data_IF_850399830870
#
_entry.id   IF_850399830870
#
_cell.length_a   1.000
_cell.length_b   1.000
_cell.length_c   1.000
_cell.angle_alpha   90.00
_cell.angle_beta   90.00
_cell.angle_gamma   90.00
#
_symmetry.space_group_name_H-M   'P 1'
#
loop_
_entity.id
_entity.type
_entity.pdbx_description
1 polymer ?
#
# COMPACT_ATOMS: atom_id res chain seq x y z
N UNK A 1 10.94 -6.35 -14.28
CA UNK A 1 12.21 -5.26 -13.83
C UNK A 1 11.78 -6.06 -12.44
N UNK A 2 13.06 -6.76 -11.81
CA UNK A 2 12.96 -7.30 -10.62
C UNK A 2 13.15 -6.39 -9.06
N UNK A 3 12.66 -6.18 -8.72
CA UNK A 3 12.53 -4.66 -7.42
C UNK A 3 12.95 -6.14 -6.20
N UNK A 4 14.24 -5.95 -5.13
CA UNK A 4 14.11 -5.98 -3.85
C UNK A 4 13.62 -5.52 -3.01
N UNK A 5 13.17 -5.51 -1.79
CA UNK A 5 12.32 -4.44 -1.05
C UNK A 5 12.95 -5.44 0.12
N UNK A 6 13.59 -4.09 0.96
CA UNK A 6 14.27 -4.40 2.61
C UNK A 6 13.37 -3.35 3.64
N UNK A 7 13.16 -3.55 4.71
CA UNK A 7 12.89 -2.93 5.88
C UNK A 7 13.64 -2.98 7.02
N UNK A 8 13.90 -1.64 7.36
CA UNK A 8 15.01 -1.35 8.40
C UNK A 8 14.51 -2.24 9.65
N UNK A 9 13.15 -2.17 9.71
CA UNK A 9 13.32 -3.19 11.19
C UNK A 9 13.45 -4.70 10.75
N UNK A 10 13.55 -5.48 9.50
CA UNK A 10 13.93 -6.31 9.50
C UNK A 10 14.94 -6.40 8.35
N UNK A 11 16.06 -6.47 8.49
CA UNK A 11 16.67 -5.90 7.36
C UNK A 11 17.44 -7.45 6.87
N UNK A 12 17.35 -8.16 7.61
CA UNK A 12 17.65 -10.02 7.11
C UNK A 12 16.79 -10.61 6.19
N UNK A 13 15.75 -9.89 5.92
CA UNK A 13 14.58 -10.26 4.99
C UNK A 13 14.36 -9.43 4.12
N UNK A 14 13.79 -9.66 3.18
CA UNK A 14 13.37 -9.14 1.78
C UNK A 14 12.28 -9.94 1.03
N UNK A 15 11.75 -8.78 0.22
CA UNK A 15 10.55 -9.42 -0.82
C UNK A 15 11.16 -9.22 -2.31
N UNK A 16 11.00 -10.11 -3.00
CA UNK A 16 11.26 -10.09 -4.36
C UNK A 16 10.01 -9.98 -5.03
N UNK A 17 9.86 -8.48 -5.74
CA UNK A 17 8.85 -7.99 -7.14
C UNK A 17 9.58 -8.23 -8.52
N UNK A 18 8.30 -8.83 -9.51
CA UNK A 18 8.35 -9.01 -10.81
C UNK A 18 7.22 -8.42 -11.22
N UNK A 19 7.15 -6.79 -11.42
CA UNK A 19 6.08 -6.16 -11.97
C UNK A 19 5.18 -5.97 -10.54
N UNK A 20 3.78 -6.37 -10.85
CA UNK A 20 2.53 -6.95 -10.05
C UNK A 20 2.63 -8.28 -9.23
N UNK A 21 3.50 -8.96 -9.41
CA UNK A 21 3.66 -10.17 -8.60
C UNK A 21 4.40 -10.20 -7.15
N UNK A 22 4.48 -11.09 -6.34
CA UNK A 22 5.54 -11.18 -5.86
C UNK A 22 6.28 -12.50 -5.98
N UNK A 23 7.48 -12.40 -6.08
CA UNK A 23 8.21 -13.90 -6.85
C UNK A 23 8.85 -14.63 -5.80
N UNK A 24 9.22 -13.75 -4.68
CA UNK A 24 9.92 -14.36 -3.81
C UNK A 24 9.41 -13.62 -2.34
N UNK A 25 9.77 -14.58 -1.20
CA UNK A 25 9.80 -13.80 0.21
C UNK A 25 10.59 -14.63 0.96
N UNK A 26 11.74 -14.02 1.66
CA UNK A 26 13.10 -14.79 2.04
C UNK A 26 14.38 -14.00 2.64
N UNK A 27 15.37 -14.58 2.96
CA UNK A 27 16.55 -14.29 3.28
C UNK A 27 17.12 -13.06 2.06
N UNK A 28 17.47 -11.63 3.20
CA UNK A 28 18.00 -10.79 1.75
C UNK A 28 18.86 -11.67 1.23
N UNK A 29 19.78 -11.70 1.77
CA UNK A 29 21.60 -12.37 1.07
C UNK A 29 21.13 -13.75 -0.16
N UNK A 30 20.45 -14.08 0.10
CA UNK A 30 19.67 -15.36 -0.70
C UNK A 30 19.66 -15.32 -1.89
N UNK A 31 18.97 -13.74 -1.78
CA UNK A 31 17.60 -13.56 -3.04
C UNK A 31 18.30 -12.40 -3.74
N UNK A 32 19.48 -11.52 -2.91
CA UNK A 32 20.47 -10.97 -3.40
C UNK A 32 21.29 -11.50 -4.60
N UNK A 33 22.39 -12.45 -3.77
CA UNK A 33 23.09 -13.29 -4.34
C UNK A 33 22.68 -14.01 -5.64
N UNK A 34 21.13 -14.21 -5.94
CA UNK A 34 20.74 -14.96 -7.33
C UNK A 34 19.90 -13.74 -7.95
N UNK A 35 20.14 -12.96 -7.74
CA UNK A 35 19.69 -11.47 -8.67
C UNK A 35 20.51 -10.35 -8.20
N UNK A 36 21.76 -10.63 -9.17
CA UNK A 36 22.40 -8.51 -8.60
C UNK A 36 22.32 -7.64 -9.03
N UNK A 37 21.63 -8.05 -9.81
CA UNK A 37 20.78 -6.60 -11.13
C UNK A 37 19.57 -6.09 -10.81
N UNK A 38 18.87 -6.86 -9.57
CA UNK A 38 17.93 -6.27 -9.25
C UNK A 38 17.75 -5.25 -8.78
N UNK A 39 16.53 -4.10 -8.40
CA UNK A 39 16.94 -2.83 -8.06
C UNK A 39 16.55 -3.11 -6.83
N UNK A 40 17.37 -2.32 -5.48
CA UNK A 40 17.10 -2.76 -4.16
C UNK A 40 16.30 -1.29 -3.87
N UNK A 41 15.36 -1.37 -3.08
CA UNK A 41 14.27 -0.27 -2.33
C UNK A 41 14.61 -0.90 -0.94
N UNK A 42 15.36 0.13 0.04
CA UNK A 42 14.98 0.39 1.64
C UNK A 42 14.17 0.97 1.90
N UNK A 43 13.13 0.79 2.98
CA UNK A 43 12.13 1.19 3.50
C UNK A 43 12.43 1.46 5.25
N UNK A 44 12.14 2.71 5.44
CA UNK A 44 12.07 2.98 7.39
C UNK A 44 11.10 1.87 7.62
N UNK A 45 11.02 1.68 9.15
CA UNK A 45 10.32 0.70 9.10
C UNK A 45 9.76 -0.47 9.35
N UNK A 46 8.57 -1.13 8.65
CA UNK A 46 8.25 -2.50 8.79
C UNK A 46 7.85 -2.46 7.44
N UNK A 47 7.59 -3.22 6.28
CA UNK A 47 7.09 -4.01 5.42
C UNK A 47 5.87 -5.37 5.67
N UNK A 48 4.59 -4.82 5.06
CA UNK A 48 3.77 -5.20 5.21
C UNK A 48 2.76 -5.36 4.08
N UNK A 49 1.55 -6.08 3.93
CA UNK A 49 1.23 -6.14 2.59
C UNK A 49 0.19 -5.14 3.01
N UNK A 50 -0.35 -4.54 1.73
CA UNK A 50 -1.39 -3.35 1.36
C UNK A 50 -2.31 -3.49 2.00
N UNK A 51 -2.59 -2.68 3.05
CA UNK A 51 -3.94 -2.46 3.82
C UNK A 51 -5.13 -2.20 2.70
N UNK A 52 -6.34 -3.73 3.19
CA UNK A 52 -7.16 -3.47 2.11
C UNK A 52 -8.72 -2.98 2.80
N UNK A 53 -9.63 -1.97 2.54
CA UNK A 53 -10.50 -1.83 3.23
C UNK A 53 -11.49 -1.98 2.59
N UNK A 54 -12.59 -3.10 3.58
CA UNK A 54 -13.65 -3.57 2.30
C UNK A 54 -14.80 -2.66 2.43
N UNK A 55 -14.76 -1.65 3.00
CA UNK A 55 -15.70 -0.58 2.23
C UNK A 55 -15.67 0.38 1.51
N UNK A 56 -15.07 -0.20 0.45
CA UNK A 56 -15.02 0.96 -0.84
C UNK A 56 -15.83 1.40 -1.24
N UNK A 57 -17.12 1.00 -1.97
CA UNK A 57 -18.45 0.74 -2.07
C UNK A 57 -19.34 2.23 -1.43
N UNK A 58 -18.85 2.09 0.00
CA UNK A 58 -19.75 2.85 1.14
C UNK A 58 -18.94 4.28 1.27
N UNK A 59 -17.74 4.27 1.02
CA UNK A 59 -16.66 4.97 1.30
C UNK A 59 -16.47 5.86 -0.19
N UNK A 60 -16.40 5.12 -1.09
CA UNK A 60 -15.91 6.62 -2.25
C UNK A 60 -17.40 6.16 -3.21
N UNK A 61 -18.22 5.83 -3.48
CA UNK A 61 -19.37 5.93 -4.30
C UNK A 61 -20.61 6.06 -3.57
N UNK A 62 -20.73 5.67 -2.48
CA UNK A 62 -22.17 5.98 -1.04
C UNK A 62 -22.09 7.30 -0.56
N UNK A 63 -20.82 7.65 0.01
CA UNK A 63 -20.18 8.51 0.27
C UNK A 63 -19.58 9.67 -0.09
N UNK A 64 -20.39 11.51 -0.28
CA UNK A 64 -20.04 12.30 -0.71
C UNK A 64 -19.28 12.90 0.57
N UNK A 65 -18.16 13.56 0.61
CA UNK A 65 -16.98 14.07 0.87
C UNK A 65 -16.98 15.10 0.34
N UNK A 66 -17.68 16.09 1.21
CA UNK A 66 -17.84 17.68 1.13
C UNK A 66 -16.27 17.94 0.00
N UNK A 67 -16.18 19.34 -0.72
CA UNK A 67 -15.01 20.13 -0.76
C UNK A 67 -14.61 20.75 0.29
N UNK A 68 -13.38 21.46 0.90
CA UNK A 68 -13.47 22.40 1.70
C UNK A 68 -13.90 23.44 1.31
N UNK A 69 -14.18 23.71 0.07
CA UNK A 69 -14.96 25.36 -0.20
C UNK A 69 -16.59 25.20 0.18
N UNK A 70 -17.16 23.95 0.23
CA UNK A 70 -18.30 23.86 0.58
C UNK A 70 -18.85 23.18 2.10
N UNK A 71 -17.48 23.39 2.75
CA UNK A 71 -17.63 23.36 4.57
C UNK A 71 -18.80 24.27 5.46
N UNK A 72 -18.83 25.21 4.78
CA UNK A 72 -19.63 26.18 5.59
C UNK A 72 -21.40 25.83 5.12
N UNK A 73 -21.41 24.89 4.06
CA UNK A 73 -23.15 24.57 3.89
C UNK A 73 -23.40 22.88 4.44
N UNK A 74 -22.29 22.24 3.73
CA UNK A 74 -22.61 20.86 3.98
C UNK A 74 -21.61 20.10 5.28
N UNK A 75 -21.25 20.74 5.95
CA UNK A 75 -19.64 20.51 7.20
C UNK A 75 -18.43 19.65 6.26
N UNK A 76 -18.27 18.72 7.35
CA UNK A 76 -16.68 17.73 7.10
C UNK A 76 -16.45 16.79 6.95
N UNK A 77 -17.93 16.21 7.47
CA UNK A 77 -18.30 15.06 7.55
C UNK A 77 -19.04 14.04 6.47
N UNK A 78 -18.49 13.06 6.02
CA UNK A 78 -18.80 12.38 5.13
C UNK A 78 -21.06 12.61 4.50
N UNK A 79 -21.50 12.89 3.86
CA UNK A 79 -23.03 12.92 3.51
C UNK A 79 -23.20 11.38 2.60
N UNK A 80 -24.17 11.14 3.38
CA UNK A 80 -25.02 9.91 2.36
C UNK A 80 -26.25 10.13 2.41
N UNK A 81 -26.96 9.47 1.00
CA UNK A 81 -28.15 9.62 0.32
C UNK A 81 -29.61 9.21 0.96
N UNK A 82 -30.51 9.70 1.30
CA UNK A 82 -31.50 9.21 1.35
C UNK A 82 -31.96 7.46 1.49
N UNK A 83 -32.00 6.86 2.06
CA UNK A 83 -32.38 5.80 2.22
C UNK A 83 -34.59 5.25 1.81
N UNK A 84 -34.10 4.83 0.80
CA UNK A 84 -35.37 4.50 0.26
C UNK A 84 -36.54 3.87 1.05
#
# INVERSE_FOLDING_TARGET
MLTLHTADASPETAVLVDGAHIAAVGPYERLAAGRPDARLRRWPGILTPGLLNPYGPELLEQAYHPDPREADRLGTEPVFGERA
#
